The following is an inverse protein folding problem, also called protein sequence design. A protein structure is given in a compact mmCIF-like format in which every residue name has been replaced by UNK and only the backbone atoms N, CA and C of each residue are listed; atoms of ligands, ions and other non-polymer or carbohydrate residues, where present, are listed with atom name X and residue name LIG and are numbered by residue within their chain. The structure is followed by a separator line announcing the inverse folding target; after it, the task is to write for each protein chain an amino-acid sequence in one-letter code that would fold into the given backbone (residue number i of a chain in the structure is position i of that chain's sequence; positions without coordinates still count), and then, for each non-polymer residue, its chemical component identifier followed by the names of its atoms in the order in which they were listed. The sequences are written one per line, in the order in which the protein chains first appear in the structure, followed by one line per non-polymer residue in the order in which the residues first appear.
data_IF_751534523076
#
_entry.id   IF_751534523076
#
_cell.length_a   1.000
_cell.length_b   1.000
_cell.length_c   1.000
_cell.angle_alpha   90.00
_cell.angle_beta   90.00
_cell.angle_gamma   90.00
#
_symmetry.space_group_name_H-M   'P 1'
#
loop_
_entity.id
_entity.type
_entity.pdbx_description
1 polymer ?
#
# COMPACT_ATOMS: atom_id res chain seq x y z
N UNK A 1 10.82 3.01 34.85
CA UNK A 1 9.89 2.81 33.76
C UNK A 1 9.63 1.64 33.90
N UNK A 2 8.01 1.12 33.77
CA UNK A 2 8.06 -0.27 34.04
C UNK A 2 7.62 -0.42 32.35
N UNK A 3 7.94 -1.35 31.78
CA UNK A 3 8.31 -1.74 30.42
C UNK A 3 6.35 -1.59 30.01
N UNK A 4 6.31 -1.20 28.90
CA UNK A 4 5.03 -1.59 28.69
C UNK A 4 4.92 -2.63 27.43
N UNK A 5 5.76 -3.12 27.10
CA UNK A 5 6.10 -4.31 26.02
C UNK A 5 7.33 -4.67 26.05
N UNK A 6 7.72 -6.08 25.60
CA UNK A 6 9.37 -6.53 25.50
C UNK A 6 10.00 -6.86 23.90
N UNK A 7 10.68 -6.65 23.50
CA UNK A 7 11.50 -7.04 22.23
C UNK A 7 10.37 -8.91 21.96
N UNK A 8 10.74 -9.70 22.75
CA UNK A 8 10.53 -11.22 23.11
C UNK A 8 9.06 -11.08 22.61
N UNK A 9 8.09 -10.16 23.35
CA UNK A 9 6.68 -10.08 22.75
C UNK A 9 6.40 -9.50 20.99
N UNK A 10 7.47 -8.51 20.85
CA UNK A 10 7.21 -8.10 19.63
C UNK A 10 7.41 -9.03 18.31
N UNK A 11 8.58 -9.76 18.67
CA UNK A 11 9.06 -10.83 17.52
C UNK A 11 8.31 -12.30 17.41
N UNK A 12 7.67 -12.44 18.74
CA UNK A 12 6.69 -13.33 18.89
C UNK A 12 5.29 -13.77 17.77
N UNK A 13 4.58 -14.51 17.72
CA UNK A 13 4.19 -15.13 16.32
C UNK A 13 2.55 -14.64 16.78
N UNK A 14 1.64 -14.57 15.56
CA UNK A 14 -0.13 -14.08 16.32
C UNK A 14 -0.02 -15.07 17.21
N UNK A 15 0.19 -16.54 17.21
CA UNK A 15 -0.72 -16.94 18.44
C UNK A 15 -0.07 -16.63 19.51
N UNK A 16 0.64 -15.68 19.67
CA UNK A 16 1.06 -15.30 21.77
C UNK A 16 -0.20 -14.07 21.15
N UNK A 17 -0.43 -13.38 20.21
CA UNK A 17 -1.41 -12.65 20.34
C UNK A 17 -2.68 -12.68 20.90
N UNK A 18 -2.67 -13.83 20.23
CA UNK A 18 -4.77 -14.42 20.60
C UNK A 18 -4.33 -14.82 21.79
N UNK A 19 -3.11 -15.56 22.14
CA UNK A 19 -3.14 -16.34 23.53
C UNK A 19 -3.49 -14.86 24.32
N UNK A 20 -2.83 -13.56 24.52
CA UNK A 20 -2.90 -12.60 25.47
C UNK A 20 -4.37 -11.98 25.45
N UNK A 21 -4.65 -11.85 23.87
CA UNK A 21 -6.14 -11.73 24.31
C UNK A 21 -7.16 -12.31 25.10
N UNK A 22 -7.48 -13.50 24.76
CA UNK A 22 -8.02 -14.88 25.57
C UNK A 22 -7.77 -14.75 26.89
N UNK A 23 -6.16 -14.32 27.30
CA UNK A 23 -6.02 -14.93 28.68
C UNK A 23 -5.61 -12.88 29.15
N UNK A 24 -6.48 -12.09 28.67
CA UNK A 24 -6.64 -10.62 28.78
C UNK A 24 -5.13 -10.08 28.89
N UNK A 25 -4.15 -10.57 28.92
CA UNK A 25 -2.67 -10.24 29.25
C UNK A 25 -2.20 -8.84 28.61
N UNK A 26 -2.88 -8.39 27.28
CA UNK A 26 -2.66 -6.90 26.64
C UNK A 26 -3.60 -5.84 26.85
N UNK A 27 -3.35 -4.59 27.57
CA UNK A 27 -4.48 -3.83 27.33
C UNK A 27 -4.95 -3.42 26.27
N UNK A 28 -3.58 -3.34 25.40
CA UNK A 28 -3.76 -2.93 23.84
C UNK A 28 -3.17 -3.79 22.67
N UNK A 29 -4.04 -4.45 21.62
CA UNK A 29 -3.63 -4.84 20.67
C UNK A 29 -3.94 -4.41 19.56
N UNK A 30 -2.92 -4.47 18.46
CA UNK A 30 -3.31 -4.10 16.82
C UNK A 30 -2.99 -5.41 16.43
N UNK A 31 -4.29 -5.78 16.09
CA UNK A 31 -4.26 -7.40 15.25
C UNK A 31 -4.96 -6.74 13.56
N UNK A 32 -4.76 -8.20 13.04
CA UNK A 32 -6.14 -8.17 11.66
C UNK A 32 -7.38 -8.15 12.39
N UNK A 33 -8.28 -7.88 11.51
CA UNK A 33 -9.73 -8.27 11.62
C UNK A 33 -9.82 -9.76 12.37
N UNK A 34 -10.98 -9.96 13.35
CA UNK A 34 -11.16 -11.41 13.59
C UNK A 34 -12.80 -11.24 13.54
N UNK A 35 -13.34 -12.27 13.04
CA UNK A 35 -14.81 -12.31 12.71
C UNK A 35 -15.61 -12.88 13.93
N UNK A 36 -14.55 -12.73 15.17
CA UNK A 36 -15.64 -13.05 16.36
C UNK A 36 -14.93 -12.38 17.44
N UNK A 37 -15.82 -12.05 18.48
CA UNK A 37 -15.75 -10.88 19.86
C UNK A 37 -14.52 -11.78 20.20
N UNK A 38 -14.02 -11.28 20.79
CA UNK A 38 -12.65 -11.58 22.34
C UNK A 38 -13.61 -10.61 23.53
N UNK A 39 -14.19 -11.35 24.46
CA UNK A 39 -14.55 -11.15 25.67
C UNK A 39 -13.84 -10.18 26.41
N UNK A 40 -14.20 -9.27 27.18
CA UNK A 40 -13.59 -8.27 27.77
C UNK A 40 -12.79 -6.84 26.87
N UNK A 41 -12.99 -7.32 25.35
CA UNK A 41 -12.11 -6.18 24.27
C UNK A 41 -13.07 -5.13 23.59
N UNK A 42 -13.40 -4.14 23.42
CA UNK A 42 -13.47 -3.53 22.46
C UNK A 42 -12.79 -3.60 21.39
N UNK A 43 -13.48 -3.68 20.37
CA UNK A 43 -12.25 -3.44 18.88
C UNK A 43 -12.99 -1.46 18.43
N UNK A 44 -11.96 -0.89 17.93
CA UNK A 44 -12.02 0.13 17.24
C UNK A 44 -11.17 0.17 16.15
N UNK A 45 -11.44 1.45 15.13
CA UNK A 45 -10.64 1.73 13.98
C UNK A 45 -9.14 1.81 14.14
N UNK A 46 -8.86 1.68 13.36
CA UNK A 46 -6.62 2.12 13.60
C UNK A 46 -7.19 3.57 13.34
N UNK A 47 -6.14 4.34 14.82
CA UNK A 47 -6.19 5.64 14.90
C UNK A 47 -5.49 6.37 14.49
N UNK A 48 -5.55 6.91 13.44
CA UNK A 48 -4.65 7.84 12.40
C UNK A 48 -4.49 8.81 12.95
N UNK A 49 -3.09 9.65 12.35
CA UNK A 49 -2.45 10.82 12.60
C UNK A 49 -3.75 12.39 12.63
N UNK A 50 -4.82 12.26 12.23
CA UNK A 50 -5.37 13.20 12.30
C UNK A 50 -6.73 12.75 13.22
N UNK A 51 -7.67 13.70 13.72
CA UNK A 51 -8.80 13.21 14.61
C UNK A 51 -9.46 13.22 12.92
N UNK A 52 -10.63 12.16 14.26
CA UNK A 52 -11.58 11.61 12.89
C UNK A 52 -10.55 10.85 11.14
N UNK A 53 -9.75 10.73 11.69
CA UNK A 53 -8.95 9.97 10.47
C UNK A 53 -8.46 8.62 10.77
N UNK A 54 -8.84 7.73 10.21
CA UNK A 54 -8.40 6.15 10.37
C UNK A 54 -7.39 6.08 9.80
N UNK A 55 -6.17 5.09 10.30
CA UNK A 55 -4.85 4.97 9.94
C UNK A 55 -5.20 3.24 9.28
N UNK A 56 -6.26 2.87 8.69
CA UNK A 56 -6.12 1.52 8.43
C UNK A 56 -5.89 1.56 6.73
N UNK A 57 -5.28 0.49 6.93
CA UNK A 57 -5.17 -0.13 4.86
C UNK A 57 -5.75 -1.20 4.39
N UNK A 58 -6.09 -0.62 3.12
CA UNK A 58 -6.79 -1.64 2.63
C UNK A 58 -6.28 -3.24 2.05
N UNK A 59 -7.21 -4.45 2.93
CA UNK A 59 -6.52 -5.08 2.07
C UNK A 59 -8.05 -5.81 1.64
N UNK A 60 -7.89 -7.60 0.81
CA UNK A 60 -8.82 -7.96 0.32
C UNK A 60 -8.23 -8.84 -1.10
N UNK A 61 -9.40 -9.42 -1.63
CA UNK A 61 -9.52 -10.30 -2.46
C UNK A 61 -9.99 -9.82 -3.59
N UNK A 62 -9.11 -9.62 -4.50
CA UNK A 62 -9.51 -8.61 -6.03
C UNK A 62 -10.01 -10.28 -7.36
N UNK A 63 -10.79 -10.18 -7.87
CA UNK A 63 -11.65 -10.80 -8.78
C UNK A 63 -11.06 -10.49 -10.62
N UNK A 64 -10.59 -11.13 -11.18
CA UNK A 64 -9.71 -10.68 -12.50
C UNK A 64 -10.69 -11.68 -13.53
N UNK A 65 -10.86 -11.37 -14.40
CA UNK A 65 -10.58 -12.20 -15.89
C UNK A 65 -9.75 -12.78 -16.75
N UNK A 66 -9.30 -13.80 -16.79
CA UNK A 66 -8.20 -14.11 -17.63
C UNK A 66 -8.64 -13.90 -19.24
N UNK A 67 -7.72 -12.75 -19.45
CA UNK A 67 -7.73 -11.78 -20.96
C UNK A 67 -7.25 -13.17 -21.90
N UNK A 68 -7.07 -14.64 -21.75
CA UNK A 68 -6.41 -15.51 -23.56
C UNK A 68 -8.05 -16.50 -22.76
N UNK A 69 -8.51 -16.55 -22.64
CA UNK A 69 -10.27 -17.10 -22.80
C UNK A 69 -10.86 -16.72 -24.11
N UNK A 70 -11.93 -17.39 -24.62
CA UNK A 70 -13.15 -17.21 -25.54
C UNK A 70 -13.77 -16.45 -25.08
N UNK A 71 -14.75 -15.99 -25.65
CA UNK A 71 -16.22 -14.93 -25.50
C UNK A 71 -17.28 -15.49 -24.80
N UNK A 72 -17.01 -17.00 -25.00
CA UNK A 72 -18.25 -17.68 -24.34
C UNK A 72 -17.76 -17.52 -22.66
N UNK A 73 -16.70 -17.98 -22.71
CA UNK A 73 -15.96 -18.31 -21.10
C UNK A 73 -15.82 -16.80 -20.47
N UNK A 74 -15.42 -15.66 -21.47
CA UNK A 74 -15.21 -14.17 -20.88
C UNK A 74 -16.96 -14.16 -20.19
N UNK A 75 -17.52 -14.38 -20.91
CA UNK A 75 -18.84 -13.81 -20.50
C UNK A 75 -19.82 -14.70 -19.39
N UNK A 76 -19.40 -15.99 -19.61
CA UNK A 76 -19.63 -16.67 -18.00
C UNK A 76 -19.00 -16.18 -17.35
N UNK A 77 -17.46 -16.19 -17.66
CA UNK A 77 -17.29 -15.02 -16.37
C UNK A 77 -17.41 -14.15 -15.43
N UNK A 78 -18.01 -12.90 -16.30
CA UNK A 78 -18.44 -11.73 -16.27
C UNK A 78 -20.25 -12.02 -15.49
N UNK A 79 -20.34 -12.98 -15.99
CA UNK A 79 -21.81 -13.50 -14.79
C UNK A 79 -21.62 -14.02 -13.25
N UNK A 80 -20.13 -14.50 -13.28
CA UNK A 80 -19.67 -15.23 -11.86
C UNK A 80 -19.34 -13.82 -11.10
N UNK A 81 -18.39 -12.90 -11.62
CA UNK A 81 -18.29 -11.68 -11.14
C UNK A 81 -19.67 -10.50 -10.32
N UNK A 82 -20.59 -10.80 -11.87
CA UNK A 82 -21.57 -9.74 -11.46
C UNK A 82 -22.29 -10.58 -10.13
N UNK A 83 -22.56 -11.88 -10.60
CA UNK A 83 -23.01 -12.34 -8.71
C UNK A 83 -22.41 -12.18 -7.75
N UNK A 84 -20.97 -12.06 -7.44
CA UNK A 84 -20.24 -12.09 -6.40
C UNK A 84 -20.06 -10.64 -5.81
N UNK A 85 -20.41 -9.84 -7.02
CA UNK A 85 -20.25 -8.50 -6.69
C UNK A 85 -21.58 -7.54 -6.07
N UNK A 86 -22.71 -8.59 -6.26
CA UNK A 86 -24.41 -8.25 -6.40
C UNK A 86 -24.94 -7.95 -4.78
N UNK A 87 -25.25 -7.05 -4.83
CA UNK A 87 -25.91 -6.18 -3.31
C UNK A 87 -26.18 -7.52 -2.11
N UNK A 88 -27.10 -8.63 -2.94
CA UNK A 88 -27.46 -9.92 -2.00
C UNK A 88 -25.82 -10.42 -1.88
N UNK A 89 -25.05 -10.83 -2.60
CA UNK A 89 -23.81 -11.77 -1.91
C UNK A 89 -23.08 -11.19 -1.13
N UNK A 90 -23.10 -9.34 -1.50
CA UNK A 90 -22.17 -8.72 -0.51
C UNK A 90 -23.13 -8.73 0.75
N UNK A 91 -24.03 -8.54 1.06
CA UNK A 91 -24.57 -8.41 1.98
C UNK A 91 -24.55 -10.10 3.07
N UNK A 92 -24.87 -11.42 2.08
CA UNK A 92 -24.60 -12.41 2.74
C UNK A 92 -22.79 -12.64 3.48
N UNK A 93 -22.18 -12.01 2.57
CA UNK A 93 -20.52 -11.90 3.09
C UNK A 93 -20.84 -11.86 4.57
N UNK A 94 -20.88 -9.74 4.58
CA UNK A 94 -20.70 -9.36 5.54
C UNK A 94 -21.62 -9.76 7.15
N UNK A 95 -22.74 -10.57 6.37
CA UNK A 95 -23.49 -10.56 7.54
C UNK A 95 -23.45 -12.63 8.09
N UNK A 96 -23.26 -13.58 7.09
CA UNK A 96 -23.29 -14.93 7.29
C UNK A 96 -21.54 -15.37 7.35
N UNK A 97 -20.60 -14.52 6.34
CA UNK A 97 -19.60 -15.02 6.66
C UNK A 97 -18.54 -14.88 7.21
N UNK A 98 -19.36 -13.09 7.99
CA UNK A 98 -18.09 -12.16 8.71
C UNK A 98 -17.50 -11.82 8.06
N UNK A 99 -16.99 -11.71 6.91
CA UNK A 99 -16.21 -10.99 6.13
C UNK A 99 -16.66 -9.45 5.95
N UNK A 100 -16.08 -8.47 5.56
CA UNK A 100 -16.25 -7.12 4.91
C UNK A 100 -16.07 -6.96 3.94
N UNK A 101 -17.59 -6.51 3.75
CA UNK A 101 -17.51 -5.91 2.06
C UNK A 101 -16.67 -4.81 1.88
N UNK A 102 -16.94 -4.74 0.64
CA UNK A 102 -16.11 -3.36 0.19
C UNK A 102 -17.66 -2.70 -0.26
N UNK A 103 -18.75 -2.70 -0.34
CA UNK A 103 -19.56 -2.46 -0.70
C UNK A 103 -20.32 -1.55 0.20
N UNK A 104 -19.34 -0.44 0.34
CA UNK A 104 -20.49 0.42 1.72
C UNK A 104 -21.92 1.14 2.04
N UNK A 105 -22.62 0.63 0.79
CA UNK A 105 -24.12 0.99 0.82
C UNK A 105 -24.61 -0.24 1.37
N UNK A 106 -24.10 -1.11 1.86
CA UNK A 106 -24.79 -2.47 2.77
C UNK A 106 -24.93 -1.89 4.17
N UNK A 107 -24.19 -0.69 4.87
CA UNK A 107 -24.02 -0.98 5.77
C UNK A 107 -24.82 0.34 6.40
N UNK A 108 -25.77 1.09 5.64
CA UNK A 108 -26.70 1.71 5.88
C UNK A 108 -28.07 0.90 6.20
N UNK A 109 -28.08 -0.67 5.78
CA UNK A 109 -29.50 -0.91 5.73
C UNK A 109 -29.40 -1.57 6.99
N UNK A 110 -30.74 -1.31 7.99
CA UNK A 110 -30.89 -1.80 8.98
C UNK A 110 -30.91 -3.16 8.94
N UNK A 111 -30.85 -4.07 8.65
CA UNK A 111 -31.01 -5.63 8.68
C UNK A 111 -29.46 -6.10 9.25
N UNK A 112 -28.75 -5.47 8.27
CA UNK A 112 -27.07 -5.80 8.44
C UNK A 112 -26.57 -5.27 9.70
N UNK A 113 -27.13 -3.81 9.60
CA UNK A 113 -26.72 -3.69 11.62
C UNK A 113 -26.96 -4.21 12.60
N UNK A 114 -28.15 -4.94 12.47
CA UNK A 114 -28.53 -5.76 13.40
C UNK A 114 -27.66 -6.71 13.44
N UNK A 115 -26.94 -7.39 12.81
CA UNK A 115 -26.08 -8.00 12.91
C UNK A 115 -24.25 -7.78 12.70
N UNK A 116 -23.97 -6.57 12.19
CA UNK A 116 -22.68 -6.17 11.99
C UNK A 116 -22.60 -4.74 12.70
N UNK A 117 -21.66 -4.57 13.14
CA UNK A 117 -21.06 -3.11 13.76
C UNK A 117 -20.79 -2.11 12.53
N UNK A 118 -22.09 -1.67 11.97
CA UNK A 118 -22.02 -0.80 10.76
C UNK A 118 -21.21 0.60 11.13
N UNK A 119 -21.55 0.59 11.79
CA UNK A 119 -21.05 2.48 12.82
C UNK A 119 -19.45 1.94 12.53
N UNK A 120 -18.83 0.97 13.38
CA UNK A 120 -17.17 0.73 12.99
C UNK A 120 -17.09 0.75 11.24
N UNK A 121 -17.80 -0.28 10.69
CA UNK A 121 -17.31 -0.33 9.44
C UNK A 121 -17.57 0.76 8.90
N UNK A 122 -18.28 1.88 8.15
CA UNK A 122 -18.31 3.02 7.81
C UNK A 122 -16.96 3.96 8.40
N UNK A 123 -16.66 3.51 9.41
CA UNK A 123 -15.37 4.49 10.14
C UNK A 123 -14.01 4.06 9.39
N UNK A 124 -14.06 2.76 8.68
CA UNK A 124 -13.13 2.44 7.88
C UNK A 124 -12.92 3.51 6.52
N UNK A 125 -11.41 3.96 6.61
CA UNK A 125 -11.09 5.01 5.59
C UNK A 125 -9.76 4.53 4.46
N UNK A 126 -9.67 3.37 4.46
CA UNK A 126 -8.62 2.53 3.88
C UNK A 126 -8.27 3.24 2.51
N UNK A 127 -7.01 3.02 2.59
CA UNK A 127 -5.76 3.56 1.71
C UNK A 127 -5.66 2.57 0.59
N UNK A 128 -5.38 2.61 -0.51
CA UNK A 128 -4.87 1.29 -1.24
C UNK A 128 -3.38 1.54 -1.03
N UNK A 129 -2.89 0.25 -0.99
CA UNK A 129 -1.66 0.33 -1.23
C UNK A 129 -0.99 0.47 -2.38
N UNK A 130 0.35 1.25 -2.70
CA UNK A 130 0.36 1.84 -3.85
C UNK A 130 1.09 0.97 -4.81
N UNK A 131 0.90 -0.35 -4.66
CA UNK A 131 1.58 -1.63 -5.15
C UNK A 131 1.71 -1.55 -7.13
N UNK A 132 0.73 -0.48 -7.86
CA UNK A 132 0.44 -0.42 -9.03
C UNK A 132 0.92 0.88 -9.61
N UNK A 133 1.23 1.55 -8.58
CA UNK A 133 1.65 2.86 -9.07
C UNK A 133 3.65 2.85 -9.35
N UNK A 134 3.70 2.27 -8.70
CA UNK A 134 5.58 2.34 -8.14
C UNK A 134 6.29 0.83 -8.83
N UNK A 135 6.57 0.51 -9.54
CA UNK A 135 7.25 -0.49 -9.73
C UNK A 135 8.54 -1.08 -8.82
N UNK A 136 8.79 0.01 -8.25
CA UNK A 136 9.78 -0.46 -7.02
C UNK A 136 9.73 -0.71 -5.73
N UNK A 137 8.02 0.02 -5.38
CA UNK A 137 7.41 -0.08 -4.21
C UNK A 137 7.85 -1.31 -3.10
N UNK A 138 7.84 -2.97 -4.06
CA UNK A 138 8.17 -3.73 -3.00
C UNK A 138 9.56 -3.38 -2.73
N UNK A 139 10.32 -3.13 -3.24
CA UNK A 139 11.85 -3.27 -3.00
C UNK A 139 12.12 -2.12 -2.13
N UNK A 140 11.17 -0.63 -2.26
CA UNK A 140 11.44 0.01 -1.05
C UNK A 140 10.45 -0.06 0.35
N UNK A 141 9.73 -1.18 0.12
CA UNK A 141 8.90 -1.78 1.33
C UNK A 141 9.57 -2.77 1.97
N UNK A 142 10.39 -3.81 1.50
CA UNK A 142 11.45 -4.55 2.45
C UNK A 142 12.59 -4.00 2.40
N UNK A 143 13.24 -2.74 1.74
CA UNK A 143 14.28 -1.76 2.40
C UNK A 143 13.44 -0.77 3.87
N UNK A 144 12.30 -0.59 4.03
CA UNK A 144 11.51 0.21 4.76
C UNK A 144 11.76 -0.47 6.03
N UNK A 145 11.25 -1.77 5.67
CA UNK A 145 11.03 -2.63 6.91
C UNK A 145 12.40 -3.85 7.46
N UNK A 146 13.28 -3.61 6.86
CA UNK A 146 14.66 -3.75 7.39
C UNK A 146 15.23 -2.98 8.50
N UNK A 147 15.18 -1.54 8.04
CA UNK A 147 15.89 -0.55 8.17
C UNK A 147 14.93 -0.50 10.03
N UNK A 148 13.55 -0.08 10.01
CA UNK A 148 12.86 -0.57 10.83
C UNK A 148 13.25 -2.04 11.95
N UNK A 149 13.64 -2.85 11.56
CA UNK A 149 13.54 -4.34 12.28
C UNK A 149 15.44 -4.08 13.05
N UNK A 150 16.08 -3.53 12.24
CA UNK A 150 17.08 -3.11 12.86
C UNK A 150 17.25 -2.40 14.18
N UNK A 151 16.20 -1.20 13.75
CA UNK A 151 15.78 -0.49 15.23
C UNK A 151 15.41 -1.26 16.55
N UNK A 152 14.41 -2.73 16.08
CA UNK A 152 13.48 -3.04 17.11
C UNK A 152 14.55 -4.11 17.84
N UNK A 153 15.73 -4.68 17.05
CA UNK A 153 17.09 -5.24 17.18
C UNK A 153 17.85 -4.57 18.32
N UNK A 154 17.90 -3.36 18.46
CA UNK A 154 18.68 -2.52 19.41
C UNK A 154 19.86 -2.22 18.64
N UNK A 155 20.09 -2.61 17.02
CA UNK A 155 21.53 -2.02 16.30
C UNK A 155 21.83 -0.74 15.75
N UNK A 156 20.53 -0.13 15.87
CA UNK A 156 20.47 1.39 15.67
C UNK A 156 19.81 2.15 16.92
N UNK A 157 20.25 3.30 16.47
CA UNK A 157 19.44 4.42 17.69
C UNK A 157 18.20 5.00 16.48
N UNK A 158 17.35 5.95 17.53
CA UNK A 158 16.38 6.39 17.05
C UNK A 158 16.68 7.08 16.33
N UNK A 159 17.77 7.98 16.10
CA UNK A 159 18.21 9.09 15.29
C UNK A 159 18.54 8.48 14.00
N UNK A 160 19.68 7.31 14.09
CA UNK A 160 20.36 6.91 12.81
C UNK A 160 19.03 6.61 12.09
N UNK A 161 18.42 5.27 12.71
CA UNK A 161 17.12 4.64 12.07
C UNK A 161 16.32 5.75 10.91
N UNK A 162 15.68 7.19 11.92
CA UNK A 162 14.96 7.98 10.92
C UNK A 162 15.93 8.72 9.41
N UNK A 163 17.26 8.82 9.82
CA UNK A 163 18.26 9.05 8.66
C UNK A 163 18.34 8.52 7.68
N UNK A 164 18.66 6.83 7.87
CA UNK A 164 17.87 6.17 7.12
C UNK A 164 16.57 6.26 6.12
N UNK A 165 15.45 6.24 6.88
CA UNK A 165 14.40 6.42 6.61
C UNK A 165 14.74 7.34 5.45
N UNK A 166 14.89 8.41 5.93
CA UNK A 166 14.82 9.84 5.31
C UNK A 166 15.75 9.84 3.90
N UNK A 167 16.93 8.56 3.74
CA UNK A 167 17.42 8.76 3.13
C UNK A 167 16.95 7.67 1.78
N UNK A 168 16.40 6.16 2.55
CA UNK A 168 15.36 5.43 1.64
C UNK A 168 14.45 6.56 0.73
N UNK A 169 13.75 7.14 1.67
CA UNK A 169 12.59 7.99 1.15
C UNK A 169 13.11 8.94 -0.67
N UNK A 170 14.04 9.81 0.04
CA UNK A 170 14.61 10.36 -1.31
C UNK A 170 15.17 9.31 -1.79
N UNK A 171 16.15 8.69 -2.00
CA UNK A 171 16.33 7.23 -2.72
C UNK A 171 15.56 7.41 -3.86
N UNK A 172 14.14 6.68 -3.29
CA UNK A 172 12.84 6.16 -4.13
C UNK A 172 12.42 7.46 -5.32
N UNK A 173 11.82 8.72 -4.39
CA UNK A 173 11.50 9.90 -4.88
C UNK A 173 12.39 10.47 -6.08
N UNK A 174 13.25 10.25 -6.05
CA UNK A 174 14.65 10.33 -6.96
C UNK A 174 14.47 9.55 -8.31
N UNK A 175 14.46 8.30 -8.13
CA UNK A 175 13.96 7.34 -8.87
C UNK A 175 12.79 7.67 -9.89
N UNK A 176 11.32 7.96 -9.21
CA UNK A 176 10.13 8.39 -10.04
C UNK A 176 10.45 9.23 -11.07
N UNK A 177 10.98 10.56 -10.88
CA UNK A 177 11.60 11.69 -11.36
C UNK A 177 12.19 11.63 -12.76
N UNK A 178 13.11 10.57 -12.47
CA UNK A 178 14.15 10.49 -13.56
C UNK A 178 13.42 9.08 -14.09
N UNK A 179 12.55 8.23 -14.38
CA UNK A 179 11.61 7.45 -15.17
C UNK A 179 10.62 8.57 -15.62
N UNK A 180 9.97 9.32 -15.49
CA UNK A 180 9.05 10.04 -16.11
C UNK A 180 9.68 10.83 -17.36
N UNK A 181 11.10 10.93 -17.74
CA UNK A 181 11.70 11.28 -18.53
C UNK A 181 12.39 10.68 -19.83
N UNK A 182 11.88 9.22 -19.34
CA UNK A 182 12.16 8.02 -20.80
C UNK A 182 11.99 8.14 -22.18
N UNK A 183 11.01 9.33 -22.54
CA UNK A 183 10.65 9.35 -23.77
C UNK A 183 10.89 10.96 -24.55
N UNK A 184 11.68 11.65 -24.09
CA UNK A 184 12.13 13.12 -24.49
C UNK A 184 13.19 13.73 -24.15
N UNK A 185 14.79 12.85 -23.90
CA UNK A 185 15.78 13.27 -23.77
C UNK A 185 16.74 12.76 -24.74
N UNK A 186 17.15 11.57 -24.91
CA UNK A 186 17.94 11.51 -25.85
C UNK A 186 18.54 11.42 -27.18
N UNK A 187 17.06 11.93 -27.53
CA UNK A 187 17.39 12.09 -29.47
C UNK A 187 17.62 13.74 -29.41
N UNK A 188 16.87 14.74 -28.26
CA UNK A 188 17.32 16.13 -28.27
C UNK A 188 18.89 16.27 -27.81
N UNK A 189 19.41 15.89 -26.82
CA UNK A 189 20.90 15.65 -26.37
C UNK A 189 21.65 15.61 -27.75
N UNK A 190 21.51 13.92 -28.63
CA UNK A 190 21.84 13.59 -29.64
C UNK A 190 21.71 14.68 -30.93
N UNK A 191 20.63 15.25 -31.28
CA UNK A 191 20.77 16.50 -32.06
C UNK A 191 21.30 17.61 -31.80
N UNK A 192 21.27 17.77 -30.61
CA UNK A 192 22.21 19.47 -30.16
C UNK A 192 23.77 18.98 -30.25
N UNK A 193 24.39 18.22 -29.80
CA UNK A 193 25.64 18.21 -30.37
C UNK A 193 26.06 18.10 -31.73
N UNK A 194 25.11 17.07 -32.52
CA UNK A 194 25.50 17.18 -33.73
C UNK A 194 25.58 18.61 -34.51
N UNK A 195 24.33 19.52 -34.64
CA UNK A 195 24.43 20.62 -34.83
C UNK A 195 25.48 21.54 -34.32
N UNK A 196 25.97 21.54 -33.06
CA UNK A 196 27.12 21.99 -32.09
C UNK A 196 28.29 21.37 -33.57
N UNK A 197 28.44 20.62 -33.86
CA UNK A 197 29.65 19.81 -34.51
C UNK A 197 29.33 20.34 -35.75
N UNK A 198 28.43 20.62 -36.78
CA UNK A 198 28.05 21.46 -37.72
C UNK A 198 28.39 22.86 -38.06
N UNK A 199 27.88 23.69 -36.70
CA UNK A 199 27.93 24.59 -36.50
C UNK A 199 29.91 25.37 -36.38
N UNK A 200 30.39 24.66 -35.57
CA UNK A 200 31.86 24.98 -35.36
C UNK A 200 33.01 24.69 -37.08
N UNK A 201 32.23 23.70 -37.73
CA UNK A 201 32.37 23.19 -39.10
C UNK A 201 32.45 24.22 -40.03
N UNK A 202 30.81 24.94 -40.08
CA UNK A 202 30.94 25.87 -40.90
C UNK A 202 32.27 27.39 -40.45
N UNK A 203 32.09 27.47 -39.50
CA UNK A 203 32.98 28.95 -38.48
C UNK A 203 34.63 28.20 -39.04
N UNK A 204 34.98 27.21 -39.07
CA UNK A 204 36.41 26.69 -39.42
C UNK A 204 36.79 26.94 -41.00
N UNK A 205 35.49 26.52 -41.63
CA UNK A 205 35.23 26.87 -43.08
C UNK A 205 35.56 28.08 -43.88
N UNK A 206 34.73 28.88 -42.90
CA UNK A 206 34.34 30.57 -43.35
C UNK A 206 36.11 31.11 -42.99
N UNK A 207 36.22 30.90 -41.97
CA UNK A 207 37.69 31.10 -41.45
C UNK A 207 39.02 31.20 -42.34
N UNK A 208 38.81 29.88 -42.74
CA UNK A 208 39.96 29.12 -43.53
C UNK A 208 39.56 29.83 -45.40
N UNK A 209 38.48 30.77 -45.51
CA UNK A 209 38.10 30.49 -46.79
C UNK A 209 38.16 32.47 -46.84
N UNK A 210 38.47 32.43 -45.57
CA UNK A 210 38.61 34.12 -45.39
C UNK A 210 40.37 34.59 -45.79
N UNK A 211 41.46 33.56 -45.34
CA UNK A 211 42.46 33.45 -45.09
C UNK A 211 43.03 33.11 -46.74
N UNK A 212 42.27 33.46 -47.75
CA UNK A 212 42.69 33.18 -49.00
C UNK A 212 41.97 34.66 -49.62
#
# INVERSE_FOLDING_TARGET
MDRISSLETYLSTDDVSIYGLFSQSFLFVKFRDLSFTIPGYKKTVLVGKNEGVSGTIIGGYNIGVCKYIDEEHRDAAIKVIEFFTSEEYQKKLATIKKVSSGMRSIYDEEEVCKIVDCEMEKQHQPIAEPNNIDNNYNEFSNTFYSIIRSYFYGQQTASETLEEISKAIKSYSISDDSISDDNKNSSGALLSISLSIVFTLVITITVALLQF
#
